data_IF_138358382506
#
_entry.id   IF_138358382506
#
_cell.length_a   1.000
_cell.length_b   1.000
_cell.length_c   1.000
_cell.angle_alpha   90.00
_cell.angle_beta   90.00
_cell.angle_gamma   90.00
#
_symmetry.space_group_name_H-M   'P 1'
#
loop_
_entity.id
_entity.type
_entity.pdbx_description
1 polymer ?
#
# COMPACT_ATOMS: atom_id res chain seq x y z
N UNK A 1 19.80 -5.07 14.70
CA UNK A 1 19.72 -6.05 15.67
C UNK A 1 18.46 -6.79 15.99
N UNK A 2 19.12 -8.15 15.18
CA UNK A 2 17.94 -9.18 15.33
C UNK A 2 17.78 -10.11 16.77
N UNK A 3 16.36 -9.75 17.27
CA UNK A 3 16.75 -10.56 18.30
C UNK A 3 15.90 -11.64 17.94
N UNK A 4 16.55 -12.99 17.87
CA UNK A 4 16.04 -14.58 18.22
C UNK A 4 15.72 -14.82 19.49
N UNK A 5 14.26 -15.21 19.43
CA UNK A 5 13.32 -15.48 19.91
C UNK A 5 14.11 -17.25 20.79
N UNK A 6 14.70 -17.42 21.28
CA UNK A 6 15.12 -18.60 22.12
C UNK A 6 14.09 -18.61 23.40
N UNK A 7 12.52 -18.33 23.29
CA UNK A 7 12.57 -18.97 24.88
C UNK A 7 10.89 -19.22 24.55
N UNK A 8 10.05 -19.99 25.42
CA UNK A 8 8.99 -20.16 25.05
C UNK A 8 8.19 -19.36 26.40
N UNK A 9 8.64 -18.09 26.53
CA UNK A 9 7.80 -17.22 26.83
C UNK A 9 8.29 -15.94 26.56
N UNK A 10 7.47 -15.37 25.62
CA UNK A 10 7.77 -13.91 24.99
C UNK A 10 7.65 -12.73 25.42
N UNK A 11 8.70 -11.78 26.45
CA UNK A 11 8.58 -10.89 26.40
C UNK A 11 8.47 -10.23 24.96
N UNK A 12 7.28 -9.23 24.59
CA UNK A 12 6.93 -8.26 23.47
C UNK A 12 8.47 -7.92 23.26
N UNK A 13 9.11 -8.28 22.34
CA UNK A 13 10.01 -7.85 21.71
C UNK A 13 9.68 -6.27 21.04
N UNK A 14 10.92 -5.66 21.05
CA UNK A 14 10.81 -3.82 20.69
C UNK A 14 11.57 -4.27 19.01
N UNK A 15 10.93 -3.82 18.02
CA UNK A 15 11.41 -4.22 16.57
C UNK A 15 11.71 -2.25 16.09
N UNK A 16 12.94 -2.27 16.02
CA UNK A 16 13.88 -0.65 16.16
C UNK A 16 13.42 -0.93 14.48
N UNK A 17 13.23 0.44 13.57
CA UNK A 17 13.14 0.28 12.19
C UNK A 17 14.65 1.75 12.01
N UNK A 18 15.28 1.70 10.53
CA UNK A 18 15.97 2.40 10.82
C UNK A 18 15.43 4.16 10.21
N UNK A 19 14.11 3.73 9.48
CA UNK A 19 13.24 4.53 9.02
C UNK A 19 11.90 4.08 8.85
N UNK A 20 11.22 4.88 8.48
CA UNK A 20 9.24 4.48 8.73
C UNK A 20 8.36 5.38 7.63
N UNK A 21 7.69 4.76 7.22
CA UNK A 21 7.03 5.63 6.30
C UNK A 21 5.59 6.18 7.51
N UNK A 22 5.26 7.15 6.68
CA UNK A 22 4.24 8.09 7.47
C UNK A 22 3.01 8.54 6.44
N UNK A 23 1.50 7.93 6.23
CA UNK A 23 0.62 8.13 5.65
C UNK A 23 -0.66 9.46 6.00
N UNK A 24 -0.81 9.85 4.76
CA UNK A 24 -2.13 10.72 4.39
C UNK A 24 -3.25 10.44 3.38
N UNK A 25 -4.23 10.62 3.38
CA UNK A 25 -4.80 11.41 2.09
C UNK A 25 -4.93 12.65 2.12
N UNK A 26 -4.68 12.65 0.38
CA UNK A 26 -4.93 13.66 0.01
C UNK A 26 -6.15 13.90 -0.71
N UNK A 27 -6.00 15.39 -1.23
CA UNK A 27 -7.37 16.09 -1.77
C UNK A 27 -7.64 16.06 -3.05
N UNK A 28 -8.87 15.14 -3.15
CA UNK A 28 -9.19 14.78 -4.70
C UNK A 28 -9.76 16.36 -5.53
N UNK A 29 -9.73 16.51 -6.80
CA UNK A 29 -9.97 17.13 -7.37
C UNK A 29 -11.57 17.72 -7.91
N UNK A 30 -12.64 17.07 -7.16
CA UNK A 30 -14.20 17.01 -7.49
C UNK A 30 -14.27 16.03 -6.36
N UNK A 31 -15.74 16.06 -5.66
CA UNK A 31 -16.25 15.60 -5.47
C UNK A 31 -16.78 14.02 -5.91
N UNK A 32 -17.44 13.98 -7.17
CA UNK A 32 -18.20 13.03 -7.77
C UNK A 32 -16.83 11.96 -8.52
N UNK A 33 -17.51 10.88 -8.60
CA UNK A 33 -17.19 9.88 -9.19
C UNK A 33 -16.32 9.63 -10.78
N UNK A 34 -17.10 10.41 -11.59
CA UNK A 34 -16.86 10.90 -12.93
C UNK A 34 -15.81 10.82 -13.41
N UNK A 35 -14.67 11.27 -12.71
CA UNK A 35 -13.68 11.44 -13.40
C UNK A 35 -12.35 10.24 -13.25
N UNK A 36 -13.32 9.06 -12.49
CA UNK A 36 -12.83 7.76 -12.56
C UNK A 36 -11.55 8.42 -11.31
N UNK A 37 -11.43 8.84 -10.79
CA UNK A 37 -10.19 8.97 -9.36
C UNK A 37 -11.36 8.51 -8.42
N UNK A 38 -10.86 7.38 -7.30
CA UNK A 38 -11.15 6.41 -6.62
C UNK A 38 -10.37 7.80 -5.08
N UNK A 39 -8.88 7.54 -5.06
CA UNK A 39 -8.47 7.48 -3.69
C UNK A 39 -7.06 8.21 -4.16
N UNK A 40 -6.83 9.45 -3.46
CA UNK A 40 -5.53 10.03 -3.40
C UNK A 40 -4.50 10.45 -2.16
N UNK A 41 -4.05 9.50 -2.19
CA UNK A 41 -2.99 9.60 -0.57
C UNK A 41 -1.03 9.67 -0.56
N UNK A 42 -0.59 10.23 0.17
CA UNK A 42 0.51 10.67 0.13
C UNK A 42 1.49 9.59 1.40
N UNK A 43 2.35 8.99 1.04
CA UNK A 43 3.41 8.59 1.67
C UNK A 43 4.45 8.96 1.76
N UNK A 44 5.34 9.66 3.04
CA UNK A 44 6.56 10.19 3.56
C UNK A 44 7.46 9.34 4.25
N UNK A 45 8.61 8.80 3.41
CA UNK A 45 9.64 8.33 4.41
C UNK A 45 10.12 9.81 5.46
N UNK A 46 10.45 8.94 6.52
CA UNK A 46 11.08 9.78 7.22
C UNK A 46 12.78 9.86 6.88
N UNK A 47 13.08 11.03 7.59
CA UNK A 47 14.45 11.76 6.93
C UNK A 47 15.56 10.96 7.71
N UNK A 48 15.40 9.88 8.31
CA UNK A 48 16.94 8.95 8.87
C UNK A 48 16.93 7.91 7.65
N UNK A 49 16.23 8.12 6.74
CA UNK A 49 16.48 6.96 5.96
C UNK A 49 15.38 6.80 4.83
N UNK A 50 15.67 5.76 3.76
CA UNK A 50 14.52 5.86 3.09
C UNK A 50 13.43 4.54 3.09
N UNK A 51 12.48 4.83 2.43
CA UNK A 51 11.64 3.20 3.02
C UNK A 51 11.24 2.97 1.77
N UNK A 52 11.01 1.52 1.50
CA UNK A 52 10.59 0.67 0.67
C UNK A 52 9.22 -0.13 0.79
N UNK A 53 8.14 0.03 -0.38
CA UNK A 53 6.92 0.15 -0.05
C UNK A 53 6.71 -1.35 -1.36
N UNK A 54 6.37 -2.33 -0.96
CA UNK A 54 5.51 -3.73 -1.22
C UNK A 54 4.54 -3.80 -2.25
N UNK A 55 3.62 -3.50 -1.03
CA UNK A 55 2.22 -4.03 -1.06
C UNK A 55 1.02 -2.96 -0.89
N UNK A 56 0.09 -2.68 -1.45
CA UNK A 56 -1.19 -1.71 -1.23
C UNK A 56 -2.25 -3.04 -1.32
N UNK A 57 -2.84 -3.24 -0.39
CA UNK A 57 -4.28 -3.80 -0.22
C UNK A 57 -5.58 -2.56 -0.22
N UNK A 58 -6.59 -2.75 -1.16
CA UNK A 58 -7.58 -1.89 -1.68
C UNK A 58 -8.80 -3.02 -1.32
N UNK A 59 -9.67 -1.87 -0.32
CA UNK A 59 -11.52 -2.45 -0.72
C UNK A 59 -11.89 -1.42 -1.53
N UNK A 60 -12.80 -1.77 -2.41
CA UNK A 60 -13.65 -0.92 -2.99
C UNK A 60 -14.86 -1.24 -2.47
N UNK A 61 -15.98 -0.40 -1.57
CA UNK A 61 -17.58 -0.87 -1.78
C UNK A 61 -18.38 0.42 -2.67
N UNK A 62 -19.26 -0.15 -3.29
CA UNK A 62 -20.27 0.76 -4.28
C UNK A 62 -21.61 0.40 -4.07
N UNK A 63 -22.49 0.85 -4.24
CA UNK A 63 -24.05 1.24 -4.48
C UNK A 63 -24.49 -0.12 -5.51
N UNK A 64 -25.24 -0.58 -5.09
CA UNK A 64 -25.80 -1.66 -6.15
C UNK A 64 -26.55 -0.91 -7.38
N UNK A 65 -25.81 -1.23 -8.64
CA UNK A 65 -25.84 -0.99 -9.80
C UNK A 65 -24.49 -0.14 -10.42
N UNK A 66 -23.50 0.46 -9.38
CA UNK A 66 -22.17 0.95 -9.66
C UNK A 66 -21.10 -0.68 -10.43
N UNK A 67 -20.74 -0.06 -11.22
CA UNK A 67 -19.32 -1.13 -11.68
C UNK A 67 -18.44 -0.61 -12.35
N UNK A 68 -17.45 -0.81 -11.25
CA UNK A 68 -15.82 -0.70 -11.91
C UNK A 68 -15.35 -1.55 -12.04
N UNK A 69 -14.49 -0.61 -12.75
CA UNK A 69 -13.18 -2.02 -13.94
C UNK A 69 -11.80 -1.04 -13.91
N UNK A 70 -10.93 -1.97 -14.24
CA UNK A 70 -9.77 -1.24 -14.55
C UNK A 70 -8.89 -0.54 -13.61
N UNK A 71 -9.10 -0.56 -12.63
CA UNK A 71 -8.10 -0.10 -11.35
C UNK A 71 -6.59 0.15 -11.88
N UNK A 72 -6.12 1.09 -11.21
CA UNK A 72 -4.87 1.25 -11.82
C UNK A 72 -4.05 2.47 -10.28
N UNK A 73 -3.22 2.11 -9.94
CA UNK A 73 -2.10 2.80 -8.39
C UNK A 73 -1.23 3.10 -9.49
N UNK A 74 -1.42 4.81 -9.33
CA UNK A 74 -0.17 5.22 -10.23
C UNK A 74 0.46 6.02 -9.08
N UNK A 75 1.91 6.64 -9.00
CA UNK A 75 2.70 7.26 -7.90
C UNK A 75 3.29 8.33 -9.25
N UNK A 76 3.55 9.29 -7.94
CA UNK A 76 4.02 10.88 -8.24
C UNK A 76 4.46 11.26 -7.62
N UNK A 77 6.35 12.08 -7.77
CA UNK A 77 6.86 12.92 -6.93
C UNK A 77 6.75 13.89 -6.76
N UNK A 78 5.14 14.60 -7.29
CA UNK A 78 5.30 16.11 -6.72
C UNK A 78 3.46 15.92 -6.36
N UNK A 79 3.37 16.97 -5.89
CA UNK A 79 1.23 16.95 -5.29
C UNK A 79 0.90 17.51 -6.49
N UNK A 80 1.11 17.95 -7.55
CA UNK A 80 0.33 18.52 -8.52
C UNK A 80 -0.22 16.92 -9.26
N UNK A 81 0.24 15.89 -9.07
CA UNK A 81 0.30 15.02 -9.65
C UNK A 81 0.90 14.94 -11.49
N UNK A 82 1.95 15.08 -11.56
CA UNK A 82 2.14 15.83 -12.86
C UNK A 82 3.75 14.97 -13.38
N UNK A 83 4.48 15.04 -12.76
CA UNK A 83 5.47 14.03 -12.48
C UNK A 83 5.61 12.82 -12.32
N UNK A 84 5.60 11.24 -12.55
CA UNK A 84 5.32 10.19 -12.66
C UNK A 84 6.24 9.83 -11.79
N UNK A 85 6.42 8.41 -11.07
CA UNK A 85 8.41 8.03 -10.36
C UNK A 85 8.63 7.54 -11.49
N UNK A 86 9.55 7.08 -11.55
CA UNK A 86 10.81 6.24 -12.21
C UNK A 86 10.47 4.73 -11.73
N UNK A 87 11.23 3.35 -12.36
CA UNK A 87 11.97 2.54 -12.15
C UNK A 87 10.27 1.41 -11.91
N UNK A 88 9.10 1.97 -12.43
CA UNK A 88 7.74 1.40 -12.85
C UNK A 88 7.28 1.33 -14.12
N UNK A 89 6.06 0.94 -14.13
CA UNK A 89 5.58 1.16 -15.42
C UNK A 89 5.51 2.41 -16.39
N UNK A 90 4.90 2.53 -17.65
CA UNK A 90 5.10 3.46 -17.92
C UNK A 90 3.53 4.15 -17.44
N UNK A 91 4.47 5.67 -17.14
CA UNK A 91 3.36 6.70 -16.12
C UNK A 91 3.42 6.70 -15.15
N UNK A 92 4.13 6.01 -14.66
CA UNK A 92 4.19 6.01 -13.01
C UNK A 92 3.33 5.24 -12.24
N UNK A 93 2.60 3.96 -13.54
CA UNK A 93 1.60 3.06 -12.82
C UNK A 93 2.77 1.81 -12.45
N UNK A 94 2.18 1.59 -10.82
CA UNK A 94 2.81 0.95 -10.07
C UNK A 94 2.21 -0.93 -10.42
N UNK A 95 1.20 -0.93 -10.47
CA UNK A 95 0.36 -2.10 -10.85
C UNK A 95 -1.22 -1.89 -11.22
N UNK A 96 -2.33 -2.67 -11.84
CA UNK A 96 -3.58 -2.74 -11.73
C UNK A 96 -4.81 -4.16 -12.17
N UNK A 97 -5.77 -3.66 -12.01
CA UNK A 97 -6.49 -5.25 -11.99
C UNK A 97 -7.61 -4.59 -13.33
N UNK A 98 -7.52 -5.23 -14.43
CA UNK A 98 -8.61 -5.22 -15.53
C UNK A 98 -10.17 -5.75 -15.13
N UNK A 99 -10.06 -6.49 -14.24
CA UNK A 99 -11.20 -7.61 -14.04
C UNK A 99 -12.30 -5.94 -13.97
N UNK A 100 -13.50 -6.72 -13.36
CA UNK A 100 -14.67 -6.40 -12.47
C UNK A 100 -13.87 -6.40 -11.12
N UNK A 101 -14.45 -5.78 -10.37
CA UNK A 101 -13.85 -4.90 -8.96
C UNK A 101 -15.49 -5.53 -8.46
N UNK A 102 -15.16 -6.74 -8.03
CA UNK A 102 -16.52 -6.89 -6.26
C UNK A 102 -16.30 -6.24 -5.26
N UNK A 103 -17.77 -5.30 -5.52
CA UNK A 103 -17.94 -4.43 -4.20
C UNK A 103 -17.88 -5.19 -2.85
N UNK A 104 -16.74 -4.49 -1.92
CA UNK A 104 -16.38 -5.09 -0.60
C UNK A 104 -14.99 -6.43 -0.44
N UNK A 105 -14.86 -6.71 -1.71
CA UNK A 105 -13.66 -7.40 -2.15
C UNK A 105 -12.33 -6.48 -2.19
N UNK A 106 -11.56 -7.22 -1.25
CA UNK A 106 -10.29 -6.77 -1.23
C UNK A 106 -9.54 -7.23 -2.39
N UNK A 107 -8.66 -6.26 -3.13
CA UNK A 107 -7.49 -6.62 -3.75
C UNK A 107 -6.10 -5.86 -3.56
N UNK A 108 -4.83 -6.37 -4.10
CA UNK A 108 -3.56 -6.42 -4.08
C UNK A 108 -3.35 -5.19 -4.83
N UNK A 109 -2.12 -4.42 -5.02
CA UNK A 109 -1.34 -4.03 -5.83
C UNK A 109 -0.25 -4.17 -5.10
N UNK A 110 0.75 -4.86 -6.74
CA UNK A 110 2.09 -4.99 -5.93
C UNK A 110 3.17 -4.09 -7.01
N UNK A 111 4.01 -4.13 -6.73
CA UNK A 111 5.21 -3.41 -7.85
C UNK A 111 5.19 -4.16 -8.60
N UNK A 112 5.16 -3.94 -10.00
CA UNK A 112 5.55 -5.47 -10.52
C UNK A 112 7.22 -6.21 -10.90
N UNK A 113 8.10 -4.99 -10.82
CA UNK A 113 9.56 -5.29 -10.83
C UNK A 113 10.26 -5.12 -9.42
N UNK A 114 10.15 -4.17 -8.71
CA UNK A 114 10.82 -3.78 -7.50
C UNK A 114 10.13 -3.20 -6.57
N UNK A 115 10.38 -3.55 -5.30
CA UNK A 115 9.57 -2.66 -4.01
C UNK A 115 9.82 -1.66 -3.98
N UNK A 116 8.94 -0.36 -4.46
CA UNK A 116 9.17 0.62 -4.54
C UNK A 116 9.49 1.43 -3.76
N UNK A 117 10.84 2.63 -3.82
CA UNK A 117 11.87 2.94 -3.04
C UNK A 117 11.56 4.82 -3.08
N UNK A 118 11.28 5.13 -1.85
CA UNK A 118 10.80 6.52 -1.21
C UNK A 118 12.44 7.18 -0.86
N UNK A 119 12.92 8.16 -1.28
CA UNK A 119 14.09 8.58 -0.68
C UNK A 119 13.96 9.17 0.70
N UNK A 120 14.65 9.48 1.69
CA UNK A 120 14.69 9.70 2.67
C UNK A 120 14.28 10.51 3.01
N UNK A 121 13.19 11.36 3.68
CA UNK A 121 12.61 12.44 3.99
C UNK A 121 11.66 13.45 2.67
N UNK A 122 11.64 12.28 1.89
CA UNK A 122 10.54 12.68 0.15
C UNK A 122 9.10 12.46 0.72
N UNK A 123 8.30 12.67 -0.11
CA UNK A 123 7.00 11.97 -0.36
C UNK A 123 6.42 11.76 -1.62
N UNK A 124 5.84 10.53 -1.54
CA UNK A 124 5.39 10.21 -2.67
C UNK A 124 3.87 10.41 -3.09
N UNK A 125 3.36 10.80 -4.07
CA UNK A 125 1.75 10.98 -4.25
C UNK A 125 1.15 9.47 -4.63
N UNK A 126 -0.03 9.41 -4.52
CA UNK A 126 -0.29 7.90 -5.03
C UNK A 126 -2.02 8.21 -5.43
N UNK A 127 -2.33 7.76 -6.65
CA UNK A 127 -3.81 8.23 -7.25
C UNK A 127 -4.08 6.32 -7.59
N UNK A 128 -5.14 6.23 -7.20
CA UNK A 128 -6.00 4.98 -7.24
C UNK A 128 -7.21 5.42 -8.48
N UNK A 129 -6.95 4.89 -9.47
CA UNK A 129 -8.05 5.31 -10.65
C UNK A 129 -8.71 4.11 -11.43
N UNK A 130 -9.87 4.22 -11.52
CA UNK A 130 -10.85 3.41 -12.25
C UNK A 130 -11.59 3.74 -13.21
N UNK A 131 -12.33 3.01 -13.92
CA UNK A 131 -13.52 2.83 -15.53
C UNK A 131 -14.29 2.62 -14.34
N UNK A 132 -15.47 4.19 -14.16
CA UNK A 132 -16.80 3.45 -13.12
C UNK A 132 -17.97 3.99 -14.28
N UNK A 133 -18.87 3.27 -14.23
CA UNK A 133 -20.20 2.74 -14.72
C UNK A 133 -20.85 2.81 -13.74
N UNK A 134 -22.66 3.25 -14.35
CA UNK A 134 -23.76 2.87 -13.68
C UNK A 134 -24.19 3.85 -12.82
N UNK A 135 -23.72 4.75 -12.50
CA UNK A 135 -23.25 5.82 -11.33
C UNK A 135 -24.62 7.04 -11.70
N UNK A 136 -25.50 7.15 -10.31
CA UNK A 136 -26.80 7.60 -10.54
C UNK A 136 -26.65 8.73 -9.60
N UNK A 137 -27.74 9.91 -9.11
CA UNK A 137 -27.27 10.57 -8.10
C UNK A 137 -28.07 9.92 -7.00
N UNK A 138 -27.27 10.13 -5.91
CA UNK A 138 -27.14 8.98 -4.65
C UNK A 138 -25.87 8.44 -4.60
N UNK A 139 -25.52 7.35 -5.53
CA UNK A 139 -24.49 6.57 -5.37
C UNK A 139 -23.94 6.95 -4.92
N UNK A 140 -22.98 6.09 -4.80
CA UNK A 140 -21.52 6.56 -3.64
C UNK A 140 -20.09 5.18 -3.72
N UNK A 141 -19.22 5.20 -3.79
CA UNK A 141 -17.96 4.88 -4.19
C UNK A 141 -17.27 4.88 -2.74
N UNK A 142 -17.04 3.72 -1.91
CA UNK A 142 -16.01 4.24 -0.75
C UNK A 142 -14.86 3.50 -1.01
N UNK A 143 -13.80 3.79 -1.00
CA UNK A 143 -12.45 3.08 -1.25
C UNK A 143 -11.57 3.17 0.04
N UNK A 144 -11.05 2.20 0.34
CA UNK A 144 -10.16 1.96 2.10
C UNK A 144 -8.64 0.98 1.36
N UNK A 145 -7.82 2.04 1.67
CA UNK A 145 -6.37 1.63 2.00
C UNK A 145 -6.09 0.94 3.05
N UNK A 146 -6.02 -0.31 3.23
CA UNK A 146 -6.34 -1.57 4.47
C UNK A 146 -5.35 -0.77 4.84
N UNK A 147 -5.51 -0.77 6.78
CA UNK A 147 -4.44 -0.91 7.83
C UNK A 147 -4.53 -2.53 8.31
N UNK A 148 -3.42 -2.76 9.12
CA UNK A 148 -2.98 -3.84 9.87
C UNK A 148 -3.13 -3.93 11.44
N UNK A 149 -4.01 -4.60 11.58
CA UNK A 149 -4.70 -4.54 13.39
C UNK A 149 -3.82 -5.28 14.28
N UNK A 150 -2.59 -6.25 14.25
CA UNK A 150 -1.61 -6.26 14.40
C UNK A 150 -0.01 -6.36 14.26
N UNK A 151 0.89 -6.27 14.62
CA UNK A 151 2.30 -6.69 14.20
C UNK A 151 2.18 -7.93 13.59
N UNK A 152 2.76 -8.36 12.42
CA UNK A 152 3.44 -9.42 11.95
C UNK A 152 4.25 -10.29 13.05
N UNK A 153 3.97 -11.31 13.85
CA UNK A 153 4.70 -12.33 14.46
C UNK A 153 5.42 -12.88 13.77
N UNK A 154 6.69 -13.25 14.11
CA UNK A 154 7.45 -14.63 14.19
C UNK A 154 8.63 -14.50 13.12
N UNK A 155 9.43 -13.08 12.72
CA UNK A 155 10.42 -13.05 11.92
C UNK A 155 11.39 -13.77 12.06
N UNK A 156 11.04 -15.25 11.74
CA UNK A 156 12.39 -16.56 11.91
C UNK A 156 12.40 -16.86 10.19
N UNK A 157 13.67 -16.14 10.21
CA UNK A 157 14.37 -16.62 8.82
C UNK A 157 13.28 -16.74 7.62
N UNK A 158 12.98 -15.19 6.76
CA UNK A 158 13.07 -15.55 5.43
C UNK A 158 11.13 -15.04 5.02
N UNK A 159 11.34 -13.76 5.10
CA UNK A 159 10.01 -12.99 4.87
C UNK A 159 10.24 -13.41 3.62
N UNK A 160 10.01 -14.21 2.59
CA UNK A 160 9.61 -14.05 1.36
C UNK A 160 8.27 -13.73 0.92
N UNK A 161 9.11 -11.82 0.61
CA UNK A 161 8.04 -11.45 0.00
C UNK A 161 7.97 -12.05 -1.39
N UNK A 162 6.92 -12.45 -1.28
CA UNK A 162 6.68 -13.86 -2.56
C UNK A 162 7.38 -13.27 -3.92
N UNK A 163 8.15 -14.27 -4.28
CA UNK A 163 8.57 -13.85 -5.74
C UNK A 163 7.86 -14.34 -7.18
N UNK A 164 6.48 -15.14 -6.72
CA UNK A 164 5.58 -15.39 -7.51
C UNK A 164 4.52 -14.50 -7.68
N UNK A 165 3.99 -13.67 -8.41
CA UNK A 165 2.94 -13.67 -9.26
C UNK A 165 1.59 -13.28 -8.45
N UNK A 166 1.28 -13.88 -7.33
CA UNK A 166 -0.34 -14.26 -7.49
C UNK A 166 -0.22 -13.64 -5.50
N UNK A 167 0.70 -13.50 -4.90
CA UNK A 167 0.28 -12.33 -3.24
C UNK A 167 1.20 -12.20 -2.59
N UNK A 168 1.63 -10.81 -2.40
CA UNK A 168 2.65 -10.00 -1.92
C UNK A 168 2.32 -10.64 -0.02
N UNK A 169 1.91 -11.96 -0.19
CA UNK A 169 1.75 -11.90 1.76
C UNK A 169 3.08 -12.35 2.29
N UNK A 170 3.47 -11.49 3.55
CA UNK A 170 4.29 -11.66 4.33
C UNK A 170 3.80 -12.92 4.84
N UNK A 171 4.51 -13.90 4.92
CA UNK A 171 4.39 -15.19 5.71
C UNK A 171 2.68 -15.23 5.78
N UNK A 172 2.81 -16.32 6.48
CA UNK A 172 0.96 -16.98 6.33
C UNK A 172 -0.32 -15.87 7.18
N UNK A 173 0.17 -14.76 7.51
CA UNK A 173 -0.49 -13.38 7.85
C UNK A 173 -0.80 -12.83 6.79
N UNK A 174 -2.15 -12.83 6.46
CA UNK A 174 -2.20 -11.92 5.05
C UNK A 174 -1.91 -9.95 5.83
N UNK A 175 -1.44 -9.34 4.90
CA UNK A 175 -1.00 -8.05 5.49
C UNK A 175 -1.75 -6.99 4.15
N UNK A 176 -1.92 -5.97 5.02
CA UNK A 176 -2.79 -4.85 4.13
C UNK A 176 -1.76 -4.03 3.67
N UNK A 177 -0.50 -3.72 3.96
CA UNK A 177 0.19 -2.53 3.91
C UNK A 177 1.88 -3.25 4.24
N UNK A 178 2.58 -3.59 3.06
CA UNK A 178 3.66 -3.96 3.17
C UNK A 178 4.58 -2.93 2.82
N UNK A 179 5.95 -2.78 4.03
CA UNK A 179 6.73 -1.91 4.01
C UNK A 179 8.43 -2.39 4.50
N UNK A 180 9.07 -1.75 4.53
CA UNK A 180 10.90 -1.79 4.75
C UNK A 180 11.22 -0.67 4.89
N UNK A 181 11.93 -0.39 6.54
CA UNK A 181 12.59 0.60 7.36
C UNK A 181 14.10 0.93 6.07
N UNK A 182 14.32 -0.51 5.16
CA UNK A 182 15.39 -0.44 4.44
C UNK A 182 16.90 -0.58 5.49
N UNK A 183 16.52 -1.44 6.54
CA UNK A 183 17.98 -1.23 7.54
C UNK A 183 18.94 -2.27 7.22
N UNK A 184 18.69 -3.01 5.90
CA UNK A 184 19.43 -3.79 5.68
C UNK A 184 19.67 -3.30 4.46
N UNK A 185 20.88 -3.39 3.51
CA UNK A 185 21.43 -2.60 2.53
C UNK A 185 20.56 -2.26 1.25
N UNK A 186 19.72 -3.48 0.96
CA UNK A 186 18.43 -3.10 -0.52
C UNK A 186 17.72 -4.11 0.35
N UNK A 187 16.12 -3.47 0.04
CA UNK A 187 14.99 -3.86 0.42
C UNK A 187 14.47 -4.60 -1.52
N UNK A 188 15.54 -5.92 -1.75
CA UNK A 188 15.26 -6.14 -2.49
C UNK A 188 14.22 -7.23 -2.67
N UNK A 189 13.05 -7.04 -3.42
CA UNK A 189 11.68 -8.09 -3.41
C UNK A 189 12.77 -9.47 -3.48
N UNK A 190 11.83 -10.86 -2.72
CA UNK A 190 12.69 -11.75 -3.04
C UNK A 190 13.67 -12.13 -2.47
N UNK A 191 14.79 -11.49 -1.83
CA UNK A 191 15.62 -12.06 -1.25
C UNK A 191 15.55 -12.27 0.28
N UNK A 192 15.82 -13.43 0.45
CA UNK A 192 15.77 -14.40 1.54
C UNK A 192 16.58 -14.18 2.75
N UNK A 193 17.17 -12.96 2.74
CA UNK A 193 18.09 -12.25 3.73
C UNK A 193 17.20 -10.56 3.61
N UNK A 194 16.08 -10.06 3.80
CA UNK A 194 15.46 -9.14 3.84
C UNK A 194 14.54 -9.67 4.74
N UNK A 195 15.32 -9.50 6.31
CA UNK A 195 14.63 -9.42 7.36
C UNK A 195 13.95 -8.31 7.77
N UNK A 196 13.55 -7.14 7.19
CA UNK A 196 13.40 -6.34 7.91
C UNK A 196 11.78 -5.22 7.25
N UNK A 197 11.77 -6.55 6.67
CA UNK A 197 9.92 -6.24 5.92
C UNK A 197 8.78 -6.45 7.64
N UNK A 198 7.89 -5.67 7.25
CA UNK A 198 6.81 -6.03 7.89
C UNK A 198 5.39 -4.92 7.63
N UNK A 199 4.29 -5.36 8.16
CA UNK A 199 2.96 -4.76 7.98
C UNK A 199 2.87 -3.19 8.47
N UNK A 200 1.54 -3.01 8.04
CA UNK A 200 0.81 -1.74 8.51
C UNK A 200 0.92 -1.04 9.58
N UNK A 201 0.56 -2.31 10.77
CA UNK A 201 0.49 -2.26 12.25
C UNK A 201 1.47 -1.26 12.71
N UNK A 202 0.73 0.00 13.65
CA UNK A 202 1.32 1.13 14.10
C UNK A 202 2.18 2.45 13.31
N UNK A 203 1.73 2.25 11.80
CA UNK A 203 2.64 2.96 10.78
C UNK A 203 1.59 4.64 10.86
N UNK A 204 2.35 5.50 11.25
CA UNK A 204 1.30 6.88 11.48
C UNK A 204 0.75 6.96 10.40
N UNK A 205 -0.18 7.64 10.52
CA UNK A 205 -1.24 8.32 9.54
C UNK A 205 -1.87 6.84 8.84
N UNK A 206 -1.76 5.27 9.45
CA UNK A 206 -2.62 4.54 8.42
C UNK A 206 -3.24 3.93 9.84
N UNK A 207 -4.51 3.79 10.32
CA UNK A 207 -5.23 3.37 11.37
C UNK A 207 -5.48 2.21 10.93
N UNK A 208 -5.31 0.93 11.89
CA UNK A 208 -5.83 -0.36 11.77
C UNK A 208 -7.84 -0.56 10.60
N UNK A 209 -8.37 0.72 10.61
CA UNK A 209 -9.64 0.14 9.83
C UNK A 209 -9.12 0.51 8.07
N UNK A 210 -7.80 1.07 8.26
CA UNK A 210 -7.38 2.09 7.16
C UNK A 210 -7.89 3.29 6.55
N UNK A 211 -7.16 3.97 5.36
CA UNK A 211 -7.81 5.28 5.36
C UNK A 211 -8.70 5.58 4.16
N UNK A 212 -9.76 6.01 4.37
CA UNK A 212 -11.07 5.71 3.56
C UNK A 212 -11.26 7.20 3.04
N UNK A 213 -11.79 6.93 1.65
CA UNK A 213 -11.94 7.86 0.76
C UNK A 213 -13.54 7.51 0.56
N UNK A 214 -14.52 8.67 0.33
CA UNK A 214 -15.63 8.40 -0.70
C UNK A 214 -16.04 9.53 -1.30
N UNK A 215 -16.59 8.90 -2.70
CA UNK A 215 -17.15 9.43 -3.84
C UNK A 215 -18.27 9.27 -3.75
N UNK A 216 -19.61 10.49 -3.80
CA UNK A 216 -20.67 10.48 -4.30
C UNK A 216 -21.41 11.21 -5.48
N UNK A 217 -22.12 10.75 -6.04
CA UNK A 217 -22.58 11.88 -7.05
C UNK A 217 -24.19 12.29 -6.75
#
# INVERSE_FOLDING_TARGET
>A
TVWSAGATTGAAGVQLFKSFPTLALDTLPSTGAADGRLMRFKVTANSAGPVGINEFTFTVSSTTGVTITTVRLRGYTDSSYSQPISGQETGGQIDGDTSVITSGTAFEIVPNTNALQIPAGTTYYFELSASVSGMDTGDSIVTTLGGDTSAVTGLTSGYNVGTTTTTGEIGAVASNFVWSGNSTTTATRGAAADVDWTNGYSVPGLPSGGLIQTRSN
#
